data_IF_038369677604
#
_entry.id   IF_038369677604
#
_cell.length_a   1.000
_cell.length_b   1.000
_cell.length_c   1.000
_cell.angle_alpha   90.00
_cell.angle_beta   90.00
_cell.angle_gamma   90.00
#
_symmetry.space_group_name_H-M   'P 1'
#
loop_
_entity.id
_entity.type
_entity.pdbx_description
1 polymer ?
#
# COMPACT_ATOMS: atom_id res chain seq x y z
N UNK A 1 -17.10 -19.37 -9.76
CA UNK A 1 -17.48 -19.15 -7.98
C UNK A 1 -16.54 -17.77 -7.32
N UNK A 2 -15.41 -17.31 -7.77
CA UNK A 2 -14.72 -16.14 -7.18
C UNK A 2 -15.25 -15.33 -7.31
N UNK A 3 -15.57 -14.84 -8.66
CA UNK A 3 -16.19 -13.21 -8.44
C UNK A 3 -17.60 -12.96 -7.40
N UNK A 4 -18.48 -14.75 -7.37
CA UNK A 4 -19.59 -14.16 -6.91
C UNK A 4 -19.01 -13.88 -5.30
N UNK A 5 -18.20 -14.76 -4.88
CA UNK A 5 -17.33 -14.53 -3.20
C UNK A 5 -16.90 -13.45 -3.10
N UNK A 6 -16.19 -12.88 -4.19
CA UNK A 6 -15.33 -11.11 -3.96
C UNK A 6 -16.78 -10.54 -3.75
N UNK A 7 -17.45 -10.40 -4.98
CA UNK A 7 -19.07 -9.56 -4.40
C UNK A 7 -19.65 -9.37 -3.22
N UNK A 8 -19.79 -10.66 -2.94
CA UNK A 8 -20.76 -11.39 -1.99
C UNK A 8 -19.74 -10.55 -0.37
N UNK A 9 -18.06 -10.42 -0.41
CA UNK A 9 -17.22 -9.97 0.49
C UNK A 9 -17.04 -8.64 1.07
N UNK A 10 -17.29 -8.39 -0.38
CA UNK A 10 -17.70 -6.44 -0.72
C UNK A 10 -18.37 -5.71 -0.16
N UNK A 11 -20.21 -6.58 -0.49
CA UNK A 11 -21.29 -6.27 0.06
C UNK A 11 -21.25 -6.43 1.58
N UNK A 12 -20.50 -7.34 2.14
CA UNK A 12 -20.29 -7.80 3.44
C UNK A 12 -19.91 -6.52 4.57
N UNK A 13 -21.38 -5.93 5.10
CA UNK A 13 -20.77 -4.87 6.52
C UNK A 13 -20.01 -4.97 7.42
N UNK A 14 -19.52 -6.18 8.27
CA UNK A 14 -18.78 -6.53 8.93
C UNK A 14 -17.65 -7.40 8.32
N UNK A 15 -17.14 -7.45 7.22
CA UNK A 15 -15.70 -8.13 6.98
C UNK A 15 -15.98 -9.28 7.56
N UNK A 16 -17.14 -9.94 7.88
CA UNK A 16 -16.67 -11.57 8.28
C UNK A 16 -16.23 -12.20 7.12
N UNK A 17 -16.78 -12.45 6.04
CA UNK A 17 -16.64 -12.89 5.04
C UNK A 17 -14.98 -12.61 4.40
N UNK A 18 -14.57 -11.56 4.71
CA UNK A 18 -13.01 -11.48 4.35
C UNK A 18 -11.76 -12.36 4.26
N UNK A 19 -11.98 -13.14 5.59
CA UNK A 19 -11.07 -14.15 5.85
C UNK A 19 -11.60 -15.35 5.44
N UNK A 20 -12.43 -15.50 4.97
CA UNK A 20 -13.06 -16.86 4.11
C UNK A 20 -13.05 -16.54 2.34
N UNK A 21 -12.98 -15.16 2.34
CA UNK A 21 -12.59 -15.24 0.54
C UNK A 21 -11.29 -15.44 0.38
N UNK A 22 -10.00 -15.12 1.44
CA UNK A 22 -8.69 -15.35 1.21
C UNK A 22 -8.23 -16.67 1.14
N UNK A 23 -8.67 -16.99 2.11
CA UNK A 23 -9.02 -18.90 2.11
C UNK A 23 -9.70 -19.53 1.06
N UNK A 24 -10.84 -19.14 0.40
CA UNK A 24 -11.33 -19.98 -0.58
C UNK A 24 -10.44 -19.12 -1.77
N UNK A 25 -9.72 -18.27 -1.82
CA UNK A 25 -8.62 -18.21 -3.42
C UNK A 25 -7.37 -18.91 -3.09
N UNK A 26 -6.94 -18.89 -1.77
CA UNK A 26 -5.58 -19.60 -2.02
C UNK A 26 -5.77 -21.03 -1.78
N UNK A 27 -7.21 -21.61 -1.69
CA UNK A 27 -7.35 -22.86 -2.01
C UNK A 27 -7.03 -23.35 -3.09
N UNK A 28 -7.77 -22.66 -4.13
CA UNK A 28 -7.79 -22.90 -5.86
C UNK A 28 -6.13 -22.13 -6.37
N UNK A 29 -5.31 -21.91 -5.88
CA UNK A 29 -3.71 -22.69 -6.39
C UNK A 29 -3.73 -24.30 -6.52
N UNK A 30 -3.09 -23.99 -7.28
CA UNK A 30 -2.69 -25.69 -8.17
C UNK A 30 -2.34 -26.79 -7.04
N UNK A 31 -1.27 -25.21 -6.59
CA UNK A 31 -0.36 -26.45 -5.25
C UNK A 31 -1.30 -26.66 -4.01
N UNK A 32 -2.30 -25.87 -3.69
CA UNK A 32 -2.98 -26.15 -2.60
C UNK A 32 -4.48 -27.13 -2.69
N UNK A 33 -4.96 -26.65 -4.26
CA UNK A 33 -5.42 -28.34 -4.89
C UNK A 33 -5.06 -29.71 -4.95
N UNK A 34 -3.58 -29.40 -5.24
CA UNK A 34 -2.69 -30.56 -5.22
C UNK A 34 -2.91 -31.71 -3.96
N UNK A 35 -2.29 -30.58 -3.16
CA UNK A 35 -2.45 -30.95 -1.59
C UNK A 35 -3.89 -31.88 -0.78
N UNK A 36 -4.80 -30.82 -1.20
CA UNK A 36 -5.89 -31.64 -0.97
C UNK A 36 -6.59 -32.60 -1.70
N UNK A 37 -5.89 -33.09 -2.97
CA UNK A 37 -6.28 -33.86 -3.55
C UNK A 37 -5.39 -35.15 -3.15
N UNK A 38 -4.74 -34.83 -2.65
CA UNK A 38 -4.29 -36.09 -1.79
C UNK A 38 -4.44 -36.58 -0.76
N UNK A 39 -5.53 -35.86 0.15
CA UNK A 39 -5.98 -35.89 1.70
C UNK A 39 -7.60 -36.18 1.16
N UNK A 40 -7.81 -35.88 0.41
CA UNK A 40 -9.23 -35.58 0.07
C UNK A 40 -9.57 -36.25 -1.14
N UNK A 41 -9.90 -37.78 -1.62
CA UNK A 41 -10.00 -38.30 -2.80
C UNK A 41 -11.45 -37.72 -3.77
N UNK A 42 -12.46 -37.39 -3.57
CA UNK A 42 -13.26 -36.63 -4.30
C UNK A 42 -12.98 -35.12 -3.94
N UNK A 43 -12.44 -34.28 -4.02
CA UNK A 43 -11.75 -33.13 -4.51
C UNK A 43 -12.10 -32.73 -5.88
N UNK A 44 -13.16 -31.82 -6.60
CA UNK A 44 -13.55 -31.99 -7.78
C UNK A 44 -12.41 -30.48 -7.96
N UNK A 45 -11.84 -31.02 -9.03
CA UNK A 45 -10.99 -30.01 -9.52
C UNK A 45 -11.67 -28.81 -9.72
N UNK A 46 -11.30 -28.14 -9.04
CA UNK A 46 -11.36 -26.84 -9.16
C UNK A 46 -10.86 -25.54 -10.69
N UNK A 47 -11.64 -26.17 -11.98
CA UNK A 47 -10.45 -25.34 -12.98
C UNK A 47 -11.27 -24.14 -13.06
N UNK A 48 -10.84 -23.18 -12.34
CA UNK A 48 -11.34 -21.57 -12.12
C UNK A 48 -10.01 -21.44 -13.19
N UNK A 49 -10.51 -20.05 -13.80
CA UNK A 49 -9.48 -19.42 -14.52
C UNK A 49 -9.10 -18.15 -13.16
N UNK A 50 -7.71 -18.70 -12.60
CA UNK A 50 -6.94 -17.90 -11.55
C UNK A 50 -6.55 -16.60 -11.97
N UNK A 51 -6.25 -16.26 -13.59
CA UNK A 51 -6.05 -15.28 -14.49
C UNK A 51 -7.22 -14.61 -14.45
N UNK A 52 -8.43 -14.58 -14.90
CA UNK A 52 -9.97 -14.34 -14.70
C UNK A 52 -10.15 -13.65 -13.21
N UNK A 53 -9.82 -14.26 -12.86
CA UNK A 53 -10.22 -13.95 -10.70
C UNK A 53 -9.42 -12.76 -10.45
N UNK A 54 -8.44 -12.75 -10.76
CA UNK A 54 -6.80 -12.01 -10.59
C UNK A 54 -7.27 -10.65 -11.30
N UNK A 55 -8.17 -10.84 -12.77
CA UNK A 55 -8.34 -9.49 -13.46
C UNK A 55 -9.21 -8.97 -12.66
N UNK A 56 -10.68 -9.72 -12.49
CA UNK A 56 -12.11 -9.27 -12.04
C UNK A 56 -11.53 -8.61 -10.08
N UNK A 57 -10.58 -8.83 -9.37
CA UNK A 57 -10.07 -8.53 -8.32
C UNK A 57 -9.30 -6.64 -8.54
N UNK A 58 -8.94 -7.06 -9.48
CA UNK A 58 -7.74 -5.64 -10.28
C UNK A 58 -8.80 -4.40 -10.51
N UNK A 59 -9.73 -4.72 -10.62
CA UNK A 59 -10.99 -4.22 -11.57
C UNK A 59 -11.99 -4.05 -10.17
N UNK A 60 -11.86 -4.77 -9.50
CA UNK A 60 -12.74 -4.28 -7.85
C UNK A 60 -11.88 -3.20 -7.19
N UNK A 61 -10.64 -3.29 -7.16
CA UNK A 61 -9.41 -2.87 -6.74
C UNK A 61 -9.50 -1.32 -7.27
N UNK A 62 -10.06 -1.06 -8.27
CA UNK A 62 -10.16 0.21 -9.08
C UNK A 62 -11.45 0.80 -8.95
N UNK A 63 -12.67 0.44 -8.27
CA UNK A 63 -13.40 0.99 -7.56
C UNK A 63 -13.13 1.25 -6.30
N UNK A 64 -14.00 2.50 -6.24
CA UNK A 64 -13.55 2.53 -4.61
C UNK A 64 -14.32 2.50 -4.00
N UNK A 65 -13.99 2.02 -2.55
CA UNK A 65 -14.50 1.20 -1.29
C UNK A 65 -14.10 1.25 -0.10
N UNK A 66 -14.73 1.54 0.92
CA UNK A 66 -13.53 1.82 2.54
C UNK A 66 -12.18 0.84 2.44
N UNK A 67 -11.51 1.28 3.21
CA UNK A 67 -9.97 0.98 3.21
C UNK A 67 -9.73 -0.69 3.40
N UNK A 68 -10.40 -1.50 4.14
CA UNK A 68 -10.48 -2.51 5.26
C UNK A 68 -11.08 -3.07 3.75
N UNK A 69 -12.71 -2.91 2.99
CA UNK A 69 -12.24 -3.62 1.56
C UNK A 69 -10.99 -3.53 0.36
N UNK A 70 -10.46 -2.81 0.47
CA UNK A 70 -9.44 -2.36 -0.64
C UNK A 70 -8.16 -3.18 -0.37
N UNK A 71 -7.57 -3.60 1.14
CA UNK A 71 -6.73 -3.97 1.71
C UNK A 71 -7.38 -5.70 1.58
N UNK A 72 -8.65 -5.87 2.34
CA UNK A 72 -9.38 -7.67 1.95
C UNK A 72 -8.37 -7.99 0.65
N UNK A 73 -9.28 -7.33 -0.45
CA UNK A 73 -8.43 -7.76 -1.92
C UNK A 73 -7.51 -7.53 -2.37
N UNK A 74 -6.70 -6.65 -1.74
CA UNK A 74 -4.98 -6.98 -2.00
C UNK A 74 -4.51 -8.47 -1.45
N UNK A 75 -5.25 -8.54 0.07
CA UNK A 75 -4.41 -10.11 0.53
C UNK A 75 -5.11 -11.07 -0.29
N UNK A 76 -6.23 -11.11 -1.00
CA UNK A 76 -6.88 -12.07 -2.10
C UNK A 76 -6.15 -12.12 -3.00
N UNK A 77 -5.36 -11.12 -3.58
CA UNK A 77 -4.37 -10.88 -4.87
C UNK A 77 -3.06 -11.78 -4.23
N UNK A 78 -2.59 -11.66 -3.06
CA UNK A 78 -1.57 -12.31 -2.56
C UNK A 78 -1.41 -13.53 -2.61
N UNK A 79 -3.12 -13.77 -1.80
CA UNK A 79 -3.14 -15.54 -1.50
C UNK A 79 -3.08 -15.66 -2.91
N UNK A 80 -3.62 -15.67 -3.93
CA UNK A 80 -3.72 -16.31 -5.40
C UNK A 80 -2.15 -16.24 -6.09
N UNK A 81 -0.95 -15.82 -4.86
CA UNK A 81 0.38 -15.98 -5.96
C UNK A 81 0.92 -14.61 -6.59
N UNK A 82 -0.18 -13.58 -6.96
CA UNK A 82 0.49 -12.84 -7.92
C UNK A 82 1.05 -11.70 -7.31
N UNK A 83 2.66 -12.25 -7.14
CA UNK A 83 3.78 -11.22 -6.57
C UNK A 83 3.92 -10.01 -7.72
N UNK A 84 3.49 -10.14 -8.99
CA UNK A 84 3.84 -8.95 -9.87
C UNK A 84 2.88 -7.56 -9.44
N UNK A 85 1.71 -7.93 -8.33
CA UNK A 85 0.95 -7.23 -7.99
C UNK A 85 1.84 -6.01 -7.59
N UNK A 86 2.49 -5.55 -6.80
CA UNK A 86 3.23 -4.43 -6.60
C UNK A 86 4.15 -3.81 -7.40
N UNK A 87 4.64 -4.37 -8.22
CA UNK A 87 5.08 -4.40 -9.50
C UNK A 87 4.11 -3.33 -10.57
N UNK A 88 2.31 -4.27 -10.82
CA UNK A 88 1.10 -3.66 -11.54
C UNK A 88 0.55 -2.42 -10.99
N UNK A 89 0.43 -2.76 -9.43
CA UNK A 89 0.25 -1.46 -8.48
C UNK A 89 0.55 -0.21 -9.01
N UNK A 90 2.08 -0.44 -9.08
CA UNK A 90 2.98 1.14 -9.35
C UNK A 90 2.64 1.03 -10.55
N UNK A 91 2.24 0.49 -11.91
CA UNK A 91 2.51 0.51 -13.02
C UNK A 91 1.14 0.88 -13.37
N UNK A 92 -0.08 0.70 -12.69
CA UNK A 92 -1.32 0.98 -12.70
C UNK A 92 -1.19 3.05 -11.95
N UNK A 93 -1.10 2.84 -10.89
CA UNK A 93 -0.57 3.85 -10.68
C UNK A 93 0.17 5.03 -11.42
N UNK A 94 1.09 4.52 -12.33
CA UNK A 94 1.75 5.18 -12.88
C UNK A 94 1.27 5.84 -14.62
N UNK A 95 -0.04 4.79 -14.85
CA UNK A 95 -0.32 4.61 -16.38
C UNK A 95 -1.60 5.41 -16.36
N UNK A 96 -2.65 5.85 -15.13
CA UNK A 96 -2.85 7.61 -15.42
C UNK A 96 -4.11 7.19 -15.90
N UNK A 97 -5.12 6.30 -15.95
CA UNK A 97 -6.38 6.96 -16.41
C UNK A 97 -6.96 7.24 -15.31
N UNK A 98 -6.59 8.73 -15.17
CA UNK A 98 -7.13 10.24 -14.18
C UNK A 98 -7.64 9.74 -13.25
N UNK A 99 -8.12 8.88 -12.40
CA UNK A 99 -8.71 8.95 -11.18
C UNK A 99 -7.61 9.46 -9.93
N UNK A 100 -7.73 10.23 -9.32
CA UNK A 100 -6.84 10.62 -7.96
C UNK A 100 -7.26 8.91 -6.99
N UNK A 101 -5.97 8.20 -6.28
CA UNK A 101 -6.51 7.90 -5.79
C UNK A 101 -7.38 8.26 -4.38
N UNK A 102 -8.28 7.75 -3.77
CA UNK A 102 -9.11 7.86 -2.86
C UNK A 102 -8.31 7.95 -1.45
N UNK A 103 -8.74 8.37 -0.96
CA UNK A 103 -7.95 8.05 0.79
C UNK A 103 -8.07 6.79 1.31
N UNK A 104 -8.70 5.62 1.15
CA UNK A 104 -8.59 4.38 0.97
C UNK A 104 -7.79 3.65 0.21
N UNK A 105 -7.60 4.18 -0.91
CA UNK A 105 -6.80 3.68 -2.09
C UNK A 105 -5.37 3.76 -1.69
N UNK A 106 -5.24 5.25 -1.06
CA UNK A 106 -3.81 5.90 -0.44
C UNK A 106 -3.64 4.48 0.89
N UNK A 107 -4.25 4.43 1.33
CA UNK A 107 -3.76 3.55 3.09
C UNK A 107 -3.95 2.14 2.12
N UNK A 108 -4.74 1.57 1.40
CA UNK A 108 -4.04 0.24 0.78
C UNK A 108 -2.97 0.00 0.54
N UNK A 109 -2.64 1.51 -0.48
CA UNK A 109 -1.11 0.97 -0.91
C UNK A 109 -0.02 1.09 0.12
N UNK A 110 -0.49 1.67 1.03
CA UNK A 110 1.05 2.21 1.92
C UNK A 110 1.12 0.25 3.01
N UNK A 111 -0.10 -0.15 2.86
CA UNK A 111 -0.39 -1.17 3.33
C UNK A 111 0.79 -2.37 2.95
N UNK A 112 -0.17 -2.27 1.66
CA UNK A 112 1.18 -2.91 -0.29
C UNK A 112 2.57 -3.18 0.12
N UNK A 113 2.86 -1.99 0.61
CA UNK A 113 4.39 -2.09 0.09
C UNK A 113 5.09 -2.17 1.50
N UNK A 114 4.49 -1.90 2.62
CA UNK A 114 4.92 -2.30 3.71
C UNK A 114 5.10 -3.42 4.05
N UNK A 115 3.64 -4.29 3.57
CA UNK A 115 4.04 -5.90 3.44
C UNK A 115 4.09 -7.15 2.45
N UNK A 116 5.10 -6.07 1.74
CA UNK A 116 5.31 -7.23 0.41
C UNK A 116 6.98 -7.21 0.68
N UNK A 117 7.54 -8.23 0.17
CA UNK A 117 8.52 -8.65 0.61
C UNK A 117 10.10 -8.28 0.46
N UNK A 118 9.56 -7.23 -0.35
CA UNK A 118 10.87 -6.61 -0.97
C UNK A 118 11.41 -5.42 0.20
N UNK A 119 12.59 -5.01 0.23
CA UNK A 119 12.92 -4.23 0.77
C UNK A 119 12.92 -2.77 0.45
N UNK A 120 12.16 -1.90 1.06
CA UNK A 120 11.51 -0.69 0.60
C UNK A 120 13.08 0.18 0.89
N UNK A 121 13.59 0.09 -0.74
CA UNK A 121 15.16 1.12 -0.51
C UNK A 121 14.83 2.40 -0.71
N UNK A 122 13.45 2.95 -1.54
CA UNK A 122 13.44 3.98 -2.21
C UNK A 122 11.94 4.26 -2.51
N UNK A 123 11.65 5.12 -1.47
CA UNK A 123 10.13 5.30 -2.26
C UNK A 123 10.29 7.15 -2.30
N UNK A 124 9.61 6.84 -3.43
CA UNK A 124 9.24 8.31 -4.82
C UNK A 124 7.45 8.74 -4.58
N UNK A 125 7.51 9.50 -3.88
CA UNK A 125 6.06 9.96 -3.88
C UNK A 125 5.57 10.63 -5.38
N UNK A 126 6.16 11.49 -5.55
CA UNK A 126 6.63 11.64 -7.04
C UNK A 126 5.75 10.75 -8.03
N UNK A 127 6.57 9.28 -8.08
CA UNK A 127 6.28 8.97 -8.91
C UNK A 127 4.82 8.28 -9.24
N UNK A 128 3.45 8.97 -8.19
CA UNK A 128 2.35 8.44 -7.70
C UNK A 128 1.60 9.76 -8.03
N UNK A 129 1.90 11.14 -7.61
CA UNK A 129 0.96 11.75 -7.16
C UNK A 129 1.27 12.96 -8.51
N UNK A 130 0.82 13.73 -9.07
CA UNK A 130 1.15 15.02 -9.40
C UNK A 130 1.27 16.32 -8.36
N UNK A 131 1.94 17.10 -8.68
CA UNK A 131 3.37 17.93 -7.85
C UNK A 131 1.78 19.21 -7.17
N UNK A 132 0.98 19.13 -8.01
CA UNK A 132 -0.82 20.05 -7.72
C UNK A 132 -1.56 19.25 -6.75
N UNK A 133 -1.00 18.50 -6.55
CA UNK A 133 -2.12 17.68 -5.87
C UNK A 133 -1.93 16.82 -4.56
N UNK A 134 -1.25 17.25 -3.78
CA UNK A 134 -0.80 16.60 -2.89
C UNK A 134 -1.53 17.36 -1.37
N UNK A 135 -2.01 16.72 -0.48
CA UNK A 135 -2.50 17.35 0.93
C UNK A 135 -1.65 16.53 2.12
N UNK A 136 -1.62 17.44 2.92
CA UNK A 136 -1.05 16.49 4.39
C UNK A 136 -1.46 15.40 4.39
N UNK A 137 -2.76 15.04 4.47
CA UNK A 137 -3.57 13.76 4.36
C UNK A 137 -3.25 12.45 3.98
N UNK A 138 -3.01 12.92 2.54
CA UNK A 138 -2.34 11.71 1.50
C UNK A 138 -0.43 11.22 3.12
N UNK A 139 0.16 12.40 2.84
CA UNK A 139 1.25 11.90 3.62
C UNK A 139 1.12 11.76 4.52
N UNK A 140 0.40 11.74 6.01
CA UNK A 140 -0.13 11.14 7.08
C UNK A 140 -0.32 9.27 6.34
N UNK A 141 -0.66 9.42 5.26
CA UNK A 141 -1.65 7.74 5.34
C UNK A 141 -0.36 6.91 4.85
N UNK A 142 0.58 7.62 3.83
CA UNK A 142 1.80 7.50 3.41
C UNK A 142 3.17 7.31 4.11
N UNK A 143 2.93 7.76 5.54
CA UNK A 143 3.60 8.22 6.84
C UNK A 143 4.95 6.60 7.19
N UNK A 144 3.71 5.72 7.52
CA UNK A 144 4.34 4.18 7.50
C UNK A 144 5.86 3.76 6.38
N UNK A 145 5.42 3.91 5.18
CA UNK A 145 6.51 3.94 3.80
C UNK A 145 7.28 4.37 4.06
N UNK A 146 7.36 5.51 4.75
CA UNK A 146 8.59 6.61 4.45
C UNK A 146 9.24 6.16 5.36
N UNK A 147 8.70 5.80 6.70
CA UNK A 147 9.27 5.39 7.70
C UNK A 147 10.18 4.03 7.32
N UNK A 148 9.60 3.18 7.10
CA UNK A 148 10.16 1.83 6.56
C UNK A 148 10.91 2.14 5.66
N UNK A 149 11.14 3.01 4.81
CA UNK A 149 12.34 3.14 3.46
C UNK A 149 13.29 3.73 3.80
N UNK A 150 14.56 3.74 3.04
CA UNK A 150 15.88 3.83 3.10
C UNK A 150 15.92 4.85 2.64
N UNK A 151 15.51 5.54 1.72
CA UNK A 151 15.40 6.74 0.94
C UNK A 151 13.93 7.38 0.66
N UNK A 152 13.46 8.57 1.11
CA UNK A 152 12.11 9.15 0.63
C UNK A 152 12.19 10.54 -0.09
N UNK A 153 11.68 10.58 -1.18
CA UNK A 153 11.55 11.82 -2.59
C UNK A 153 10.35 12.21 -2.27
N UNK A 154 10.13 13.26 -1.80
CA UNK A 154 9.03 14.18 -1.28
C UNK A 154 9.63 15.57 -2.09
N UNK A 155 9.96 16.15 -2.94
CA UNK A 155 10.21 17.12 -3.41
C UNK A 155 8.94 17.45 -4.76
N UNK A 156 8.43 19.00 -4.19
CA UNK A 156 7.69 19.62 -5.11
C UNK A 156 6.30 18.46 -4.89
N UNK A 157 6.30 18.37 -3.30
CA UNK A 157 4.75 17.56 -2.71
C UNK A 157 3.54 18.43 -2.42
N UNK A 158 3.87 19.78 -2.14
CA UNK A 158 2.90 20.69 -1.22
C UNK A 158 3.08 20.36 0.10
N UNK A 159 4.29 20.08 0.83
CA UNK A 159 4.63 19.64 2.22
C UNK A 159 4.39 20.94 3.08
N UNK A 160 3.67 21.05 4.06
CA UNK A 160 3.64 21.65 5.20
C UNK A 160 3.93 21.98 6.17
N UNK A 161 3.91 22.98 7.02
CA UNK A 161 4.84 22.66 8.59
C UNK A 161 3.45 21.91 9.22
N UNK A 162 2.80 21.27 8.72
CA UNK A 162 1.20 20.33 9.61
C UNK A 162 2.14 19.18 9.32
N UNK A 163 2.94 18.95 8.10
CA UNK A 163 3.08 17.44 7.25
C UNK A 163 4.51 17.52 7.73
N UNK A 164 5.25 18.76 7.81
CA UNK A 164 6.70 18.32 8.30
C UNK A 164 6.01 17.82 10.11
N UNK A 165 5.56 18.12 10.99
CA UNK A 165 5.17 17.77 12.09
C UNK A 165 4.57 16.36 12.32
N UNK A 166 3.80 16.01 11.32
CA UNK A 166 3.73 14.15 11.35
C UNK A 166 5.51 13.87 10.64
N UNK A 167 6.25 14.12 9.58
CA UNK A 167 7.22 13.78 9.13
C UNK A 167 8.10 13.37 10.38
N UNK A 168 8.17 14.68 11.36
CA UNK A 168 8.95 14.34 12.72
C UNK A 168 8.56 13.26 13.58
N UNK A 169 7.31 13.25 13.87
CA UNK A 169 6.60 11.86 14.37
C UNK A 169 7.52 10.87 14.04
N UNK A 170 6.96 10.70 13.01
CA UNK A 170 7.20 9.23 12.34
C UNK A 170 8.80 8.81 12.27
N UNK A 171 9.66 10.10 12.10
CA UNK A 171 10.90 9.87 12.11
C UNK A 171 11.60 9.84 14.07
N UNK A 172 10.44 9.78 14.42
CA UNK A 172 11.28 9.48 16.20
C UNK A 172 10.05 8.69 16.45
N UNK A 173 9.81 7.75 15.87
CA UNK A 173 9.38 6.41 16.19
C UNK A 173 10.55 5.29 15.25
N UNK A 174 10.82 4.53 16.12
CA UNK A 174 11.58 3.55 16.27
C UNK A 174 10.90 2.56 16.18
N UNK A 175 11.30 1.36 15.25
CA UNK A 175 12.40 1.63 14.15
C UNK A 175 12.09 2.75 12.74
N UNK A 176 12.52 3.84 12.64
CA UNK A 176 13.00 4.33 11.08
C UNK A 176 14.18 3.45 10.26
N UNK A 177 14.10 3.22 9.15
CA UNK A 177 14.80 3.29 8.28
C UNK A 177 15.20 4.03 7.39
N UNK A 178 14.58 5.22 7.59
CA UNK A 178 14.94 6.81 6.54
C UNK A 178 16.35 6.60 7.03
N UNK A 179 16.87 6.75 5.47
CA UNK A 179 18.11 7.81 5.86
C UNK A 179 18.54 9.19 5.07
N UNK A 180 17.65 8.92 3.86
CA UNK A 180 17.90 10.25 2.62
C UNK A 180 16.26 10.47 2.78
N UNK A 181 15.98 11.96 3.20
CA UNK A 181 14.57 12.97 2.76
C UNK A 181 14.87 13.85 2.06
N UNK A 182 14.12 14.09 0.99
CA UNK A 182 14.11 15.26 -0.03
C UNK A 182 13.32 15.93 0.15
N UNK A 183 12.60 17.27 1.15
CA UNK A 183 11.91 17.84 0.56
C UNK A 183 12.22 19.50 -0.14
N UNK A 184 12.84 19.45 -0.89
CA UNK A 184 13.21 20.49 -1.82
C UNK A 184 11.80 20.77 -3.09
N UNK A 185 11.87 21.82 -2.89
CA UNK A 185 10.72 23.08 -3.40
C UNK A 185 9.41 22.96 -2.78
N UNK A 186 9.09 22.59 -1.51
CA UNK A 186 8.32 22.27 -0.64
C UNK A 186 8.19 23.75 0.23
N UNK A 187 6.56 24.06 0.64
CA UNK A 187 6.29 25.55 1.44
C UNK A 187 6.56 25.11 2.84
N UNK A 188 8.04 24.40 3.21
CA UNK A 188 7.84 24.16 4.65
C UNK A 188 8.39 26.07 5.59
N UNK A 189 7.88 26.38 6.09
CA UNK A 189 7.46 27.20 6.77
C UNK A 189 8.59 27.37 7.93
N UNK A 190 9.00 28.25 9.40
CA UNK A 190 9.84 28.45 10.12
C UNK A 190 9.45 26.90 11.24
N UNK A 191 8.44 26.65 11.40
CA UNK A 191 7.38 25.53 12.34
C UNK A 191 8.15 24.72 12.06
N UNK A 192 7.96 23.68 10.51
CA UNK A 192 8.16 22.82 10.05
C UNK A 192 9.97 22.71 9.77
N UNK A 193 10.68 23.31 9.63
CA UNK A 193 12.14 23.62 10.16
C UNK A 193 12.45 23.18 11.53
N UNK A 194 11.73 23.73 12.81
CA UNK A 194 11.70 23.27 13.91
C UNK A 194 11.43 21.74 14.10
N UNK A 195 10.29 21.33 13.49
CA UNK A 195 10.02 20.31 13.76
C UNK A 195 10.83 19.29 13.24
N UNK A 196 11.64 19.41 12.26
CA UNK A 196 12.49 19.05 11.43
C UNK A 196 14.23 18.81 12.37
N UNK A 197 14.04 19.76 12.54
CA UNK A 197 15.41 20.10 13.81
C UNK A 197 15.24 19.57 14.64
N UNK A 198 14.61 19.52 15.52
CA UNK A 198 14.11 19.00 17.00
C UNK A 198 13.84 17.27 16.52
N UNK A 199 14.16 16.72 15.46
CA UNK A 199 14.26 15.32 15.12
C UNK A 199 15.86 14.68 14.91
N UNK A 200 16.91 15.82 14.04
CA UNK A 200 17.71 16.00 14.02
C UNK A 200 18.98 16.00 15.05
N UNK A 201 18.57 16.72 16.18
CA UNK A 201 18.81 16.65 17.57
C UNK A 201 18.66 15.39 18.05
N UNK A 202 17.59 14.69 17.77
CA UNK A 202 17.75 13.51 18.64
C UNK A 202 19.20 12.00 18.37
N UNK A 203 19.54 11.74 19.81
CA UNK A 203 20.72 10.78 19.20
C UNK A 203 20.55 9.61 18.34
N UNK A 204 18.68 9.22 18.09
CA UNK A 204 18.45 7.81 18.36
C UNK A 204 18.27 7.86 16.59
N UNK A 205 17.89 8.74 15.97
CA UNK A 205 18.07 9.76 14.60
C UNK A 205 19.16 8.94 13.68
N UNK A 206 17.91 8.31 12.68
CA UNK A 206 19.01 7.53 11.35
C UNK A 206 19.37 8.24 10.65
N UNK A 207 18.53 9.61 10.05
CA UNK A 207 18.28 10.36 9.06
C UNK A 207 20.24 10.66 8.83
N UNK A 208 20.79 10.64 7.69
CA UNK A 208 21.97 10.77 6.96
C UNK A 208 21.81 12.46 6.38
N UNK A 209 20.46 12.15 5.43
CA UNK A 209 20.77 13.59 4.50
C UNK A 209 19.13 13.67 4.36
N UNK A 210 18.99 15.18 4.87
CA UNK A 210 17.64 16.05 4.39
C UNK A 210 18.46 17.15 3.66
N UNK A 211 17.17 17.44 2.38
CA UNK A 211 17.63 18.07 1.35
C UNK A 211 16.08 19.39 1.38
#
# INVERSE_FOLDING_TARGET
>A
VHRIAVDKALGSQTGHLDLFLRFLLGLSLEYNQNLLYFFVTQTIRISQNIEETVQYIKKKISEDHPAEKSINLFHCLNELGDDSLVEEIQQYLKSGTQSELSPSQWSALAFVLLTSAQDLNEFDLNKYITPDKIRDEILVRVMPVIAASGKAMLWDCEVSDEGCAALASALRSNPSHLRELDLTENKVGDSGVKFLSAVLENPHCKLEILR
#
